data_IF_455597608994
#
_entry.id   IF_455597608994
#
_cell.length_a   1.000
_cell.length_b   1.000
_cell.length_c   1.000
_cell.angle_alpha   90.00
_cell.angle_beta   90.00
_cell.angle_gamma   90.00
#
_symmetry.space_group_name_H-M   'P 1'
#
loop_
_entity.id
_entity.type
_entity.pdbx_description
1 polymer ?
#
# COMPACT_ATOMS: atom_id res chain seq x y z
N UNK A 1 -19.51 18.95 13.41
CA UNK A 1 -19.02 17.91 12.83
C UNK A 1 -19.40 16.74 13.08
N UNK A 2 -19.65 15.91 12.43
CA UNK A 2 -20.43 13.93 13.41
C UNK A 2 -18.42 13.30 13.07
N UNK A 3 -18.80 12.42 14.28
CA UNK A 3 -17.44 11.81 14.28
C UNK A 3 -17.34 10.62 14.11
N UNK A 4 -16.65 10.60 13.04
CA UNK A 4 -16.26 9.08 12.15
C UNK A 4 -16.54 8.11 13.15
N UNK A 5 -17.66 6.57 12.80
CA UNK A 5 -17.48 5.59 13.18
C UNK A 5 -17.07 4.58 12.37
N UNK A 6 -17.30 3.35 12.28
CA UNK A 6 -16.73 2.26 11.84
C UNK A 6 -17.50 2.11 10.45
N UNK A 7 -18.86 2.38 10.57
CA UNK A 7 -19.67 2.47 9.44
C UNK A 7 -19.63 3.63 7.79
N UNK A 8 -19.53 4.67 8.41
CA UNK A 8 -19.33 5.99 7.61
C UNK A 8 -18.12 5.60 7.48
N UNK A 9 -17.23 5.29 7.60
CA UNK A 9 -15.33 5.02 7.64
C UNK A 9 -15.73 4.26 6.50
N UNK A 10 -16.53 2.90 6.52
CA UNK A 10 -16.43 2.02 5.20
C UNK A 10 -17.29 2.83 4.16
N UNK A 11 -18.04 3.51 4.39
CA UNK A 11 -18.57 4.19 3.12
C UNK A 11 -18.01 5.28 2.28
N UNK A 12 -17.53 5.99 2.89
CA UNK A 12 -16.26 7.18 2.65
C UNK A 12 -15.06 6.34 2.32
N UNK A 13 -14.75 5.02 2.54
CA UNK A 13 -13.39 4.69 2.05
C UNK A 13 -13.91 4.02 0.45
N UNK A 14 -15.28 3.38 0.63
CA UNK A 14 -16.29 2.66 -0.67
C UNK A 14 -16.01 4.30 -1.65
N UNK A 15 -16.98 4.92 -1.39
CA UNK A 15 -16.99 6.07 -2.23
C UNK A 15 -15.57 6.81 -2.70
N UNK A 16 -14.50 6.90 -1.94
CA UNK A 16 -13.23 7.29 -2.84
C UNK A 16 -12.63 6.06 -3.58
N UNK A 17 -12.69 5.11 -3.12
CA UNK A 17 -12.43 3.87 -3.91
C UNK A 17 -13.24 3.41 -5.23
N UNK A 18 -14.55 3.72 -5.18
CA UNK A 18 -15.49 3.78 -6.46
C UNK A 18 -14.80 4.63 -7.27
N UNK A 19 -14.47 5.54 -6.95
CA UNK A 19 -14.45 6.95 -7.78
C UNK A 19 -12.81 6.90 -8.57
N UNK A 20 -12.16 6.14 -7.77
CA UNK A 20 -10.91 6.13 -7.77
C UNK A 20 -10.69 4.86 -9.41
N UNK A 21 -11.38 3.97 -8.96
CA UNK A 21 -11.42 2.70 -10.07
C UNK A 21 -12.51 2.79 -11.18
N UNK A 22 -13.28 3.75 -10.88
CA UNK A 22 -13.89 4.69 -12.44
C UNK A 22 -13.10 5.56 -13.06
N UNK A 23 -12.42 6.44 -12.15
CA UNK A 23 -11.34 7.51 -13.26
C UNK A 23 -9.83 6.93 -13.56
N UNK A 24 -8.98 6.13 -12.57
CA UNK A 24 -7.60 5.95 -13.31
C UNK A 24 -8.46 4.66 -13.61
N UNK A 25 -9.08 3.52 -13.70
CA UNK A 25 -9.28 2.66 -14.40
C UNK A 25 -9.99 1.94 -15.52
N UNK A 26 -11.66 2.23 -15.39
CA UNK A 26 -12.34 2.40 -16.38
C UNK A 26 -11.89 3.24 -17.67
N UNK A 27 -12.04 4.42 -17.11
CA UNK A 27 -12.04 5.77 -17.98
C UNK A 27 -10.66 5.09 -19.18
N UNK A 28 -9.82 5.33 -17.95
CA UNK A 28 -8.08 4.83 -18.54
C UNK A 28 -7.84 4.08 -19.52
N UNK A 29 -9.18 3.11 -19.67
CA UNK A 29 -8.72 1.52 -19.84
C UNK A 29 -7.56 0.88 -19.09
N UNK A 30 -7.41 -0.42 -19.03
CA UNK A 30 -5.98 -1.03 -17.96
C UNK A 30 -4.90 -1.05 -18.95
N UNK A 31 -4.67 0.33 -19.25
CA UNK A 31 -3.17 0.37 -20.15
C UNK A 31 -2.49 1.55 -18.78
N UNK A 32 -3.32 1.93 -17.86
CA UNK A 32 -2.49 2.62 -16.91
C UNK A 32 -2.30 1.83 -15.22
N UNK A 33 -3.37 1.49 -14.88
CA UNK A 33 -3.42 0.20 -13.82
C UNK A 33 -4.24 -0.67 -13.95
N UNK A 34 -3.99 -2.07 -13.40
CA UNK A 34 -4.82 -2.99 -12.89
C UNK A 34 -5.12 -3.41 -11.54
N UNK A 35 -6.30 -3.53 -11.53
CA UNK A 35 -6.64 -4.08 -10.18
C UNK A 35 -6.34 -5.70 -10.57
N UNK A 36 -5.56 -6.49 -8.87
CA UNK A 36 -5.23 -7.55 -8.94
C UNK A 36 -5.72 -8.21 -7.53
N UNK A 37 -5.55 -9.39 -7.51
CA UNK A 37 -5.89 -9.81 -6.21
C UNK A 37 -5.07 -11.11 -5.73
N UNK A 38 -4.54 -11.19 -4.84
CA UNK A 38 -3.21 -12.46 -4.25
C UNK A 38 -3.75 -13.38 -4.01
N UNK A 39 -3.28 -14.56 -4.87
CA UNK A 39 -2.92 -16.30 -4.24
C UNK A 39 -1.79 -16.15 -3.53
N UNK A 40 -2.24 -16.99 -2.44
CA UNK A 40 -1.07 -17.55 -1.13
C UNK A 40 -0.23 -18.93 -2.01
N UNK A 41 1.16 -18.48 -1.76
CA UNK A 41 2.12 -19.90 -3.29
C UNK A 41 1.99 -21.01 -1.97
N UNK A 42 1.88 -21.95 -2.47
CA UNK A 42 1.67 -23.88 -1.94
C UNK A 42 2.94 -24.06 -1.15
N UNK A 43 3.10 -24.37 -0.29
CA UNK A 43 4.82 -25.06 0.35
C UNK A 43 5.02 -25.97 -0.03
N UNK A 44 6.54 -25.87 -0.99
CA UNK A 44 6.65 -27.27 -1.71
C UNK A 44 7.53 -28.13 -0.94
N UNK A 45 6.95 -29.52 -1.12
CA UNK A 45 7.94 -30.68 -0.71
C UNK A 45 9.96 -30.44 -1.95
N UNK A 46 10.24 -30.75 -0.33
CA UNK A 46 11.75 -31.15 -0.54
C UNK A 46 11.83 -33.12 -0.60
N UNK A 47 13.18 -33.31 -1.05
CA UNK A 47 13.66 -34.46 -1.58
C UNK A 47 14.04 -34.94 0.22
N UNK A 48 14.08 -34.44 0.40
CA UNK A 48 14.83 -34.73 1.86
C UNK A 48 13.80 -34.47 3.44
N UNK A 49 12.37 -34.23 2.89
CA UNK A 49 11.78 -34.31 4.05
C UNK A 49 11.16 -35.20 4.30
N UNK A 50 10.68 -35.65 6.33
CA UNK A 50 10.91 -36.66 6.65
C UNK A 50 8.79 -36.95 6.10
N UNK A 51 8.36 -38.58 6.48
CA UNK A 51 6.85 -38.74 6.17
C UNK A 51 6.30 -37.62 7.04
N UNK A 52 6.21 -37.30 8.10
CA UNK A 52 5.54 -36.54 9.18
C UNK A 52 5.58 -35.09 8.97
N UNK A 53 6.86 -34.53 8.18
CA UNK A 53 6.81 -32.67 7.42
C UNK A 53 5.99 -32.84 5.98
N UNK A 54 6.08 -34.18 5.40
CA UNK A 54 4.77 -34.27 4.16
C UNK A 54 3.49 -33.95 4.46
N UNK A 55 2.94 -35.06 5.70
CA UNK A 55 1.38 -34.83 6.05
C UNK A 55 1.62 -33.55 6.73
N UNK A 56 2.34 -32.54 7.55
CA UNK A 56 2.34 -31.28 7.78
C UNK A 56 1.85 -30.06 6.60
N UNK A 57 2.98 -30.16 5.58
CA UNK A 57 2.67 -29.82 4.52
C UNK A 57 1.48 -29.73 3.55
N UNK A 58 1.02 -31.07 3.91
CA UNK A 58 -0.66 -31.35 2.98
C UNK A 58 -1.68 -31.05 3.37
N UNK A 59 -1.49 -30.79 4.91
CA UNK A 59 -2.57 -30.04 5.77
C UNK A 59 -2.09 -28.65 5.05
N UNK A 60 -1.37 -27.73 5.03
CA UNK A 60 -0.58 -26.54 5.19
C UNK A 60 -1.20 -26.15 3.93
N UNK A 61 -1.02 -27.20 3.19
CA UNK A 61 -1.22 -26.24 1.08
C UNK A 61 -3.06 -26.72 1.22
N UNK A 62 -3.29 -27.57 1.66
CA UNK A 62 -5.25 -27.85 1.72
C UNK A 62 -5.53 -26.30 2.34
N UNK A 63 -5.52 -26.15 3.82
CA UNK A 63 -5.76 -24.82 3.89
C UNK A 63 -5.37 -23.22 3.44
N UNK A 64 -4.15 -23.27 2.62
CA UNK A 64 -4.14 -22.17 1.70
C UNK A 64 -4.89 -22.59 0.66
N UNK A 65 -4.97 -23.61 0.02
CA UNK A 65 -5.76 -23.74 -1.23
C UNK A 65 -7.57 -23.20 -1.15
N UNK A 66 -8.03 -23.58 0.30
CA UNK A 66 -9.00 -23.16 0.63
C UNK A 66 -9.44 -21.72 0.89
N UNK A 67 -8.36 -20.84 1.42
CA UNK A 67 -8.17 -19.41 1.44
C UNK A 67 -8.43 -18.96 0.20
N UNK A 68 -7.24 -19.37 -1.07
CA UNK A 68 -6.99 -19.18 -2.30
C UNK A 68 -8.84 -19.03 -3.15
N UNK A 69 -9.74 -20.10 -2.63
CA UNK A 69 -10.61 -20.28 -3.21
C UNK A 69 -11.88 -19.52 -3.02
N UNK A 70 -11.69 -19.32 -1.82
CA UNK A 70 -12.22 -17.36 -0.86
C UNK A 70 -12.12 -16.33 -1.42
N UNK A 71 -10.82 -15.94 -1.89
CA UNK A 71 -9.92 -15.19 -2.48
C UNK A 71 -10.54 -15.13 -3.43
N UNK A 72 -10.90 -15.89 -4.50
CA UNK A 72 -11.19 -15.85 -5.63
C UNK A 72 -13.13 -15.68 -5.82
N UNK A 73 -13.56 -16.11 -4.56
CA UNK A 73 -14.90 -15.90 -4.55
C UNK A 73 -15.10 -14.62 -4.32
N UNK A 74 -14.67 -14.06 -3.04
CA UNK A 74 -14.77 -12.68 -3.07
C UNK A 74 -14.47 -11.70 -4.15
N UNK A 75 -13.47 -11.74 -4.57
CA UNK A 75 -13.62 -11.12 -6.06
C UNK A 75 -14.13 -10.99 -7.04
N UNK A 76 -14.79 -12.25 -7.62
CA UNK A 76 -16.07 -12.07 -8.41
C UNK A 76 -17.02 -11.48 -7.55
N UNK A 77 -17.31 -11.46 -6.47
CA UNK A 77 -18.98 -10.81 -6.13
C UNK A 77 -17.89 -9.32 -5.76
N UNK A 78 -17.27 -8.71 -5.57
CA UNK A 78 -17.06 -7.10 -5.39
C UNK A 78 -16.68 -6.93 -6.99
N UNK A 79 -16.69 -7.92 -8.34
CA UNK A 79 -16.58 -7.33 -9.28
C UNK A 79 -18.09 -6.80 -10.23
N UNK A 80 -18.78 -7.75 -9.51
CA UNK A 80 -20.47 -8.29 -9.78
C UNK A 80 -21.03 -6.89 -8.76
N UNK A 81 -20.26 -6.34 -7.88
CA UNK A 81 -20.89 -5.57 -7.20
C UNK A 81 -20.27 -4.06 -8.26
N UNK A 82 -19.34 -3.88 -8.25
CA UNK A 82 -19.00 -2.80 -8.85
C UNK A 82 -19.33 -2.40 -9.95
N UNK A 83 -19.48 -3.45 -10.76
CA UNK A 83 -20.51 -3.63 -12.23
C UNK A 83 -22.03 -2.46 -12.08
N UNK A 84 -22.13 -2.99 -10.70
CA UNK A 84 -23.69 -2.87 -10.66
C UNK A 84 -23.99 -0.98 -10.18
N UNK A 85 -22.46 -0.45 -9.67
CA UNK A 85 -22.56 0.87 -9.95
C UNK A 85 -21.74 1.93 -11.28
N UNK A 86 -21.74 0.88 -12.34
CA UNK A 86 -21.10 1.70 -13.76
C UNK A 86 -19.60 1.27 -13.33
N UNK A 87 -18.60 0.55 -12.55
CA UNK A 87 -17.52 0.37 -12.34
C UNK A 87 -17.29 -1.11 -12.79
N UNK A 88 -17.40 -1.26 -14.55
CA UNK A 88 -17.25 -2.44 -15.07
C UNK A 88 -15.28 -2.75 -15.30
N UNK A 89 -15.03 -3.58 -14.22
CA UNK A 89 -13.90 -3.62 -14.38
C UNK A 89 -13.09 -5.42 -14.31
N UNK A 90 -11.88 -5.54 -14.93
CA UNK A 90 -11.48 -7.04 -14.91
C UNK A 90 -10.69 -7.02 -13.35
N UNK A 91 -10.83 -8.05 -12.68
CA UNK A 91 -10.13 -8.14 -11.14
C UNK A 91 -8.85 -9.28 -11.78
N UNK A 92 -7.82 -8.99 -12.06
CA UNK A 92 -7.07 -10.44 -12.26
C UNK A 92 -6.30 -11.26 -11.75
N UNK A 93 -5.65 -12.23 -11.06
CA UNK A 93 -4.36 -12.94 -10.58
C UNK A 93 -3.09 -12.25 -10.29
N UNK A 94 -2.72 -11.85 -9.79
CA UNK A 94 -1.67 -11.25 -8.80
C UNK A 94 -0.26 -12.01 -9.93
N UNK A 95 0.55 -11.10 -10.93
CA UNK A 95 1.94 -12.12 -11.67
C UNK A 95 2.63 -12.76 -10.22
N UNK A 96 3.09 -13.80 -10.60
CA UNK A 96 3.89 -14.43 -9.24
C UNK A 96 5.17 -13.32 -9.24
N UNK A 97 5.89 -13.67 -7.58
CA UNK A 97 6.44 -12.27 -7.24
C UNK A 97 8.20 -12.73 -8.00
N UNK A 98 8.31 -14.31 -8.52
CA UNK A 98 9.37 -14.49 -9.51
C UNK A 98 9.56 -13.58 -11.18
N UNK A 99 8.30 -13.06 -11.37
CA UNK A 99 7.71 -12.21 -12.38
C UNK A 99 8.27 -10.99 -12.48
N UNK A 100 7.70 -10.35 -11.12
CA UNK A 100 7.71 -8.64 -10.74
C UNK A 100 8.10 -8.96 -9.25
N UNK A 101 9.57 -8.83 -8.94
CA UNK A 101 9.77 -8.33 -7.38
C UNK A 101 9.92 -7.37 -6.41
N UNK A 102 8.91 -6.33 -6.95
CA UNK A 102 9.17 -4.53 -6.62
C UNK A 102 7.53 -4.13 -7.72
N UNK A 103 6.69 -2.91 -6.83
CA UNK A 103 5.82 -2.15 -7.40
C UNK A 103 6.91 -0.89 -7.66
N UNK A 104 6.41 -0.87 -9.05
CA UNK A 104 7.12 0.62 -9.59
C UNK A 104 6.51 1.84 -9.51
N UNK A 105 6.75 3.19 -9.85
CA UNK A 105 5.66 4.14 -9.96
C UNK A 105 5.88 4.55 -12.16
N UNK A 106 4.74 4.07 -12.43
CA UNK A 106 5.04 4.26 -13.68
C UNK A 106 5.12 5.58 -14.31
N UNK A 107 6.16 5.85 -15.28
CA UNK A 107 5.63 7.42 -15.89
C UNK A 107 5.03 7.37 -17.06
N UNK A 108 4.35 8.46 -17.11
CA UNK A 108 3.24 8.23 -17.62
C UNK A 108 3.85 8.14 -19.49
N UNK A 109 3.55 6.96 -19.85
CA UNK A 109 4.05 6.19 -21.39
C UNK A 109 4.27 5.01 -21.24
N UNK A 110 4.98 4.26 -19.99
CA UNK A 110 5.46 2.70 -19.72
C UNK A 110 4.61 1.83 -19.52
N UNK A 111 4.50 1.17 -20.62
CA UNK A 111 3.94 -0.57 -20.59
C UNK A 111 4.16 -1.31 -19.65
N UNK A 112 3.07 -2.31 -19.50
CA UNK A 112 3.62 -2.95 -18.35
C UNK A 112 4.90 -4.25 -18.85
N UNK A 113 4.72 -4.58 -20.28
CA UNK A 113 5.73 -5.36 -20.58
C UNK A 113 7.25 -4.40 -20.72
N UNK A 114 7.26 -3.36 -21.01
CA UNK A 114 8.68 -2.70 -20.82
C UNK A 114 9.07 -2.51 -19.25
N UNK A 115 8.01 -2.27 -18.09
CA UNK A 115 8.38 -2.39 -17.00
C UNK A 115 8.90 -3.94 -16.05
N UNK A 116 8.40 -5.15 -16.79
CA UNK A 116 8.65 -6.34 -16.49
C UNK A 116 10.02 -6.89 -16.92
N UNK A 117 10.05 -6.00 -18.44
CA UNK A 117 11.50 -7.02 -18.77
C UNK A 117 12.69 -5.71 -17.65
N UNK A 118 12.55 -4.92 -16.87
CA UNK A 118 13.61 -4.65 -16.31
C UNK A 118 13.45 -4.82 -14.53
N UNK A 119 12.02 -5.36 -14.43
CA UNK A 119 11.82 -6.34 -13.60
C UNK A 119 12.95 -7.55 -13.21
N UNK A 120 13.25 -8.07 -13.90
CA UNK A 120 14.53 -9.13 -14.25
C UNK A 120 15.56 -8.59 -13.60
N UNK A 121 16.21 -7.52 -13.78
CA UNK A 121 17.35 -7.03 -13.51
C UNK A 121 17.30 -7.01 -11.81
N UNK A 122 16.19 -6.74 -10.95
CA UNK A 122 15.87 -6.89 -9.40
C UNK A 122 16.40 -8.15 -8.45
N UNK A 123 15.70 -9.04 -9.19
CA UNK A 123 15.47 -10.21 -8.65
C UNK A 123 16.70 -10.90 -7.66
N UNK A 124 17.99 -10.48 -8.31
CA UNK A 124 18.98 -10.52 -7.13
C UNK A 124 18.90 -9.52 -5.77
N UNK A 125 18.54 -8.29 -6.08
CA UNK A 125 18.63 -7.34 -5.05
C UNK A 125 17.21 -8.03 -3.68
N UNK A 126 16.41 -8.36 -4.39
CA UNK A 126 14.91 -8.83 -3.57
C UNK A 126 15.29 -10.23 -3.41
N UNK A 127 16.13 -10.84 -3.63
CA UNK A 127 16.89 -12.39 -3.31
C UNK A 127 17.52 -11.94 -2.04
N UNK A 128 18.64 -11.19 -2.17
CA UNK A 128 19.26 -10.36 -1.05
C UNK A 128 18.85 -10.21 0.42
N UNK A 129 17.35 -9.14 0.07
CA UNK A 129 16.76 -8.77 0.91
C UNK A 129 16.04 -9.64 1.32
N UNK A 130 14.74 -10.47 0.95
CA UNK A 130 14.27 -11.82 1.25
C UNK A 130 15.33 -12.98 2.33
N UNK A 131 16.16 -13.10 1.65
CA UNK A 131 17.41 -13.94 2.03
C UNK A 131 17.95 -13.11 3.95
N UNK A 132 18.14 -11.92 4.01
CA UNK A 132 18.16 -11.09 4.69
C UNK A 132 17.45 -11.16 5.79
N UNK A 133 15.94 -11.16 5.63
CA UNK A 133 14.77 -11.20 6.36
C UNK A 133 14.61 -12.37 7.33
N UNK A 134 15.22 -13.06 6.73
CA UNK A 134 15.05 -14.69 7.13
C UNK A 134 13.50 -15.20 6.88
N UNK A 135 12.69 -14.67 7.78
CA UNK A 135 11.18 -14.86 7.85
C UNK A 135 10.79 -13.92 6.67
N UNK A 136 9.31 -14.23 6.37
CA UNK A 136 7.96 -13.58 6.01
C UNK A 136 7.62 -12.28 6.30
N UNK A 137 8.17 -11.14 6.32
CA UNK A 137 7.51 -9.78 6.50
C UNK A 137 6.60 -9.34 5.78
N UNK A 138 5.40 -9.49 6.50
CA UNK A 138 4.19 -8.91 5.97
C UNK A 138 4.11 -6.98 6.16
N UNK A 139 3.65 -6.33 5.17
CA UNK A 139 3.61 -4.83 4.96
C UNK A 139 4.99 -4.47 5.60
N UNK A 140 6.11 -5.06 5.13
CA UNK A 140 7.71 -4.37 5.30
C UNK A 140 7.57 -4.03 3.75
N UNK A 141 7.49 -2.55 3.89
CA UNK A 141 7.62 -2.01 2.27
C UNK A 141 9.09 -1.05 2.40
N UNK A 142 10.21 -1.38 1.41
CA UNK A 142 11.34 -0.56 0.88
C UNK A 142 11.41 0.63 0.14
N UNK A 143 11.39 1.60 0.31
CA UNK A 143 11.27 2.41 -0.69
C UNK A 143 12.18 2.28 -1.33
N UNK A 144 12.60 3.29 -2.88
CA UNK A 144 13.76 3.51 -3.48
C UNK A 144 13.90 4.51 -4.65
N UNK A 145 14.80 4.56 -5.07
CA UNK A 145 14.88 5.47 -7.04
C UNK A 145 15.67 4.47 -7.33
N UNK A 146 15.45 3.79 -8.44
CA UNK A 146 15.96 3.21 -9.22
C UNK A 146 16.43 3.87 -10.75
N UNK A 147 17.90 3.59 -10.83
CA UNK A 147 18.00 4.53 -12.26
C UNK A 147 18.19 3.13 -13.70
N UNK A 148 17.99 3.46 -14.31
CA UNK A 148 17.65 2.41 -15.44
C UNK A 148 18.82 2.32 -16.48
N UNK A 149 19.37 2.98 -16.36
CA UNK A 149 20.74 3.21 -17.69
C UNK A 149 21.98 2.95 -16.69
N UNK A 150 22.19 3.73 -15.33
CA UNK A 150 23.52 2.79 -14.46
C UNK A 150 22.94 2.01 -13.97
N UNK A 151 21.55 1.48 -13.99
CA UNK A 151 21.24 -0.15 -13.34
C UNK A 151 21.31 -0.23 -11.23
N UNK A 152 21.51 1.14 -11.13
CA UNK A 152 21.77 1.70 -9.97
C UNK A 152 20.47 1.64 -9.14
N UNK A 153 20.29 1.27 -7.88
CA UNK A 153 19.31 1.24 -6.85
C UNK A 153 19.48 2.28 -5.52
N UNK A 154 18.94 2.95 -5.16
CA UNK A 154 18.93 4.43 -4.16
C UNK A 154 17.93 3.72 -2.95
N UNK A 155 18.15 3.14 -2.01
CA UNK A 155 17.28 2.60 -1.11
C UNK A 155 16.97 4.22 0.16
N UNK A 156 15.43 4.23 0.32
CA UNK A 156 15.24 5.48 1.02
C UNK A 156 15.13 5.52 2.71
N UNK A 157 14.93 4.03 2.67
CA UNK A 157 14.01 3.00 3.96
C UNK A 157 12.95 2.65 4.16
N UNK A 158 12.65 2.06 5.25
CA UNK A 158 11.51 1.15 5.39
C UNK A 158 10.17 2.48 5.58
N UNK A 159 8.79 1.69 5.35
CA UNK A 159 8.03 2.40 5.82
C UNK A 159 8.15 3.68 7.52
N UNK A 160 8.00 4.27 7.40
CA UNK A 160 7.82 5.48 8.61
C UNK A 160 6.49 6.08 9.90
N UNK A 161 6.64 5.58 10.72
CA UNK A 161 5.42 5.29 11.71
C UNK A 161 5.41 7.17 12.39
N UNK A 162 4.93 7.42 12.35
CA UNK A 162 4.32 9.00 13.18
C UNK A 162 2.91 8.41 14.36
N UNK A 163 2.70 8.95 15.36
CA UNK A 163 2.20 9.49 16.18
C UNK A 163 1.28 10.43 16.75
N UNK A 164 -0.06 10.93 16.09
CA UNK A 164 -0.55 11.81 16.67
C UNK A 164 -2.23 11.96 17.03
N UNK A 165 -2.83 13.22 17.44
CA UNK A 165 -4.08 13.24 18.15
C UNK A 165 -5.06 13.03 16.71
N UNK A 166 -5.83 12.41 16.73
CA UNK A 166 -7.31 12.69 15.70
C UNK A 166 -7.53 13.77 16.06
N UNK A 167 -8.92 14.30 15.03
CA UNK A 167 -9.69 15.74 15.36
C UNK A 167 -11.06 14.98 14.80
N UNK A 168 -11.10 13.76 13.61
CA UNK A 168 -12.64 13.20 13.35
C UNK A 168 -12.84 11.85 13.73
N UNK A 169 -11.96 11.51 14.51
CA UNK A 169 -12.33 10.08 15.01
C UNK A 169 -12.02 10.03 16.44
N UNK A 170 -13.21 9.40 17.19
CA UNK A 170 -13.29 8.90 18.20
C UNK A 170 -12.19 7.33 18.92
N UNK A 171 -11.61 8.01 19.89
CA UNK A 171 -10.74 6.15 20.38
C UNK A 171 -11.75 5.98 21.23
N UNK A 172 -12.46 4.47 21.65
CA UNK A 172 -12.75 3.91 22.17
C UNK A 172 -12.39 3.08 22.87
N UNK A 173 -12.52 2.74 24.22
CA UNK A 173 -11.45 2.05 24.81
C UNK A 173 -11.16 0.42 24.35
N UNK A 174 -12.66 -0.09 24.00
CA UNK A 174 -12.09 -1.37 23.45
C UNK A 174 -11.06 -1.71 21.88
N UNK A 175 -11.25 -0.44 21.24
CA UNK A 175 -10.54 -0.27 19.86
C UNK A 175 -9.16 0.14 20.33
N UNK A 176 -8.68 0.77 21.48
CA UNK A 176 -7.28 0.77 22.12
C UNK A 176 -6.53 -0.09 22.18
N UNK A 177 -6.66 -1.41 22.72
CA UNK A 177 -5.82 -2.53 22.54
C UNK A 177 -5.45 -2.83 21.23
N UNK A 178 -6.16 -3.37 20.34
CA UNK A 178 -6.21 -3.21 18.87
C UNK A 178 -5.28 -2.73 18.70
N UNK A 179 -5.36 -0.69 18.57
CA UNK A 179 -4.46 0.02 17.55
C UNK A 179 -2.98 -0.02 18.34
N UNK A 180 -2.70 -0.20 19.64
CA UNK A 180 -1.82 -1.00 20.57
C UNK A 180 -1.37 -2.15 19.64
N UNK A 181 -1.94 -3.04 19.78
CA UNK A 181 -1.51 -4.49 18.95
C UNK A 181 -0.79 -4.01 17.71
N UNK A 182 -1.44 -3.06 16.79
CA UNK A 182 -1.17 -2.78 15.13
C UNK A 182 -0.39 -1.73 15.41
N UNK A 183 -0.24 -1.30 16.36
CA UNK A 183 1.06 -0.04 16.05
C UNK A 183 2.54 -0.97 16.40
N UNK A 184 2.60 -1.54 17.23
CA UNK A 184 3.53 -2.57 17.61
C UNK A 184 4.13 -3.84 16.88
N UNK A 185 3.01 -4.48 15.66
CA UNK A 185 3.39 -5.11 14.88
C UNK A 185 4.29 -3.98 13.97
N UNK A 186 3.15 -3.11 13.33
CA UNK A 186 4.31 -2.05 12.45
C UNK A 186 5.30 -1.45 12.84
N UNK A 187 5.72 -0.82 14.20
CA UNK A 187 6.79 -0.64 14.81
C UNK A 187 8.13 -2.13 14.82
N UNK A 188 7.85 -3.51 14.91
CA UNK A 188 8.70 -4.46 14.50
C UNK A 188 8.76 -4.58 12.95
N UNK A 189 7.96 -4.89 12.82
CA UNK A 189 7.98 -4.74 10.83
C UNK A 189 8.96 -4.25 10.23
N UNK A 190 8.80 -2.59 11.05
CA UNK A 190 9.76 -1.82 10.40
C UNK A 190 11.23 -1.59 10.96
N UNK A 191 11.05 -2.06 11.95
CA UNK A 191 12.86 -2.42 12.72
C UNK A 191 13.32 -3.60 11.72
N UNK A 192 13.11 -4.25 11.51
CA UNK A 192 13.01 -5.38 10.61
C UNK A 192 13.54 -5.38 9.38
N UNK A 193 12.75 -4.29 8.61
CA UNK A 193 13.12 -3.86 7.44
C UNK A 193 14.59 -2.84 7.62
N UNK A 194 14.81 -2.16 8.51
CA UNK A 194 15.72 -1.16 8.17
C UNK A 194 16.92 -2.05 8.89
N UNK A 195 17.06 -3.05 9.46
CA UNK A 195 18.18 -3.96 9.81
C UNK A 195 18.30 -4.83 8.39
N UNK A 196 17.07 -5.31 7.62
CA UNK A 196 17.74 -5.76 6.71
C UNK A 196 18.42 -4.72 5.12
N UNK A 197 17.87 -3.88 5.09
CA UNK A 197 18.53 -3.09 4.04
C UNK A 197 20.09 -2.51 4.70
N UNK A 198 20.38 -2.59 6.25
CA UNK A 198 21.36 -2.45 6.85
C UNK A 198 22.71 -3.77 6.70
N UNK A 199 21.92 -4.87 6.30
CA UNK A 199 23.02 -6.41 6.04
C UNK A 199 23.37 -6.35 4.59
N UNK A 200 22.35 -5.72 4.01
CA UNK A 200 21.96 -5.91 2.24
C UNK A 200 23.03 -4.63 1.81
N UNK A 201 23.00 -3.68 2.33
CA UNK A 201 23.77 -2.52 2.18
C UNK A 201 25.23 -2.74 2.47
N UNK A 202 25.17 -3.89 3.43
CA UNK A 202 26.85 -4.23 3.87
C UNK A 202 27.43 -4.71 2.92
N UNK A 203 26.43 -6.21 2.64
CA UNK A 203 27.03 -6.81 1.37
C UNK A 203 27.26 -6.42 0.55
N UNK A 204 26.17 -5.69 0.15
CA UNK A 204 26.71 -4.44 -1.28
C UNK A 204 27.90 -3.78 -1.34
N UNK A 205 28.60 -3.28 0.21
CA UNK A 205 29.35 -2.18 -0.29
C UNK A 205 31.08 -3.07 -0.57
N UNK A 206 31.06 -4.36 -0.96
CA UNK A 206 32.23 -4.28 -2.19
C UNK A 206 31.99 -3.80 -3.63
N UNK A 207 30.55 -3.98 -3.82
CA UNK A 207 30.11 -3.56 -5.30
C UNK A 207 29.39 -2.07 -5.48
N UNK A 208 30.46 -0.55 -4.64
CA UNK A 208 30.51 0.32 -4.64
C UNK A 208 30.17 1.63 -5.45
N UNK A 209 29.52 0.91 -6.28
CA UNK A 209 28.96 1.73 -7.98
C UNK A 209 27.52 1.59 -8.00
N UNK A 210 26.69 1.54 -7.00
CA UNK A 210 25.31 1.59 -6.84
C UNK A 210 24.81 2.53 -5.97
N UNK A 211 25.43 3.56 -5.12
CA UNK A 211 24.77 4.48 -4.51
C UNK A 211 25.72 5.72 -4.48
N UNK A 212 25.06 6.21 -5.29
CA UNK A 212 26.10 7.81 -5.50
C UNK A 212 25.88 8.73 -4.26
N UNK A 213 27.33 8.78 -3.51
CA UNK A 213 27.78 9.69 -2.39
C UNK A 213 27.18 11.08 -2.91
N UNK A 214 26.06 11.89 -3.62
CA UNK A 214 25.79 13.37 -3.93
C UNK A 214 24.60 13.78 -3.03
N UNK A 215 23.71 12.92 -2.38
CA UNK A 215 22.77 13.03 -2.12
C UNK A 215 22.04 12.90 -0.94
N UNK A 216 22.97 13.47 -0.10
CA UNK A 216 23.10 13.34 1.60
C UNK A 216 23.09 14.99 2.06
N UNK A 217 22.72 15.47 1.25
CA UNK A 217 22.46 17.16 1.61
C UNK A 217 21.39 17.58 2.78
N UNK A 218 21.32 16.91 3.89
CA UNK A 218 20.14 17.15 4.54
C UNK A 218 19.77 15.85 5.75
N UNK A 219 20.61 16.22 6.00
CA UNK A 219 20.60 15.29 7.73
C UNK A 219 19.74 13.56 7.77
N UNK A 220 20.57 12.83 6.97
CA UNK A 220 20.87 11.43 7.71
C UNK A 220 21.11 10.69 6.67
N UNK A 221 22.59 10.12 6.96
CA UNK A 221 23.23 8.86 5.48
C UNK A 221 22.46 7.87 6.33
N UNK A 222 23.05 6.94 5.53
CA UNK A 222 22.45 5.43 5.94
C UNK A 222 23.23 4.77 6.99
N UNK A 223 23.99 5.68 7.81
CA UNK A 223 24.79 5.53 8.71
C UNK A 223 23.75 6.16 10.18
N UNK A 224 22.83 6.49 9.34
CA UNK A 224 21.83 7.48 10.62
C UNK A 224 20.54 6.67 10.49
N UNK A 225 20.45 5.18 9.95
CA UNK A 225 19.16 4.51 10.96
C UNK A 225 19.71 4.74 11.97
N UNK A 226 18.89 5.85 12.66
CA UNK A 226 18.82 6.22 14.62
C UNK A 226 18.20 4.98 14.64
N UNK A 227 18.84 4.97 15.81
CA UNK A 227 17.90 3.75 16.59
C UNK A 227 16.91 4.86 17.09
N UNK A 228 16.42 5.20 16.93
CA UNK A 228 14.88 5.23 16.98
C UNK A 228 14.17 4.13 17.40
N UNK A 229 14.53 3.06 18.33
CA UNK A 229 13.78 2.35 18.99
C UNK A 229 12.65 3.44 19.34
N UNK A 230 11.75 2.56 18.76
CA UNK A 230 9.94 2.81 18.95
C UNK A 230 9.75 2.10 20.54
N UNK A 231 11.46 2.55 21.05
CA UNK A 231 11.09 2.20 22.82
C UNK A 231 10.30 3.26 23.24
N UNK A 232 8.90 3.32 23.56
CA UNK A 232 7.75 3.34 24.55
C UNK A 232 6.38 2.88 23.53
N UNK A 233 6.77 1.34 23.95
CA UNK A 233 5.59 0.68 24.22
C UNK A 233 4.07 0.97 24.81
N UNK A 234 4.42 1.64 25.27
CA UNK A 234 3.11 2.73 26.44
C UNK A 234 3.19 4.55 25.76
N UNK A 235 3.52 4.47 24.73
CA UNK A 235 2.82 6.17 24.30
C UNK A 235 1.57 6.27 23.68
N UNK A 236 0.64 5.18 23.28
CA UNK A 236 -0.96 5.49 22.79
C UNK A 236 -2.06 5.29 23.91
N UNK A 237 -1.72 6.68 24.87
CA UNK A 237 -2.33 6.73 26.10
C UNK A 237 -3.94 6.89 25.85
N UNK A 238 -4.29 5.95 24.98
CA UNK A 238 -6.06 6.16 24.62
C UNK A 238 -6.52 6.99 23.58
N UNK A 239 -5.72 7.95 23.57
CA UNK A 239 -6.05 9.56 22.59
C UNK A 239 -5.42 9.79 21.47
N UNK A 240 -4.20 9.11 21.08
CA UNK A 240 -3.23 8.56 20.06
C UNK A 240 -3.64 7.87 18.77
N UNK A 241 -3.44 7.75 17.67
CA UNK A 241 -3.50 7.29 16.76
C UNK A 241 -1.90 7.35 16.33
N UNK A 242 -1.77 6.06 14.92
CA UNK A 242 -0.45 5.97 14.51
C UNK A 242 -1.16 6.75 13.12
N UNK A 243 0.20 6.55 12.30
CA UNK A 243 0.05 6.73 10.30
C UNK A 243 1.17 5.95 10.19
N UNK A 244 1.32 5.35 9.05
CA UNK A 244 2.27 4.70 7.55
C UNK A 244 2.31 5.43 6.27
N UNK A 245 3.66 5.90 6.38
CA UNK A 245 3.97 5.98 5.30
C UNK A 245 4.88 4.84 4.13
N UNK A 246 4.10 4.94 3.74
CA UNK A 246 5.02 3.45 2.49
C UNK A 246 6.25 4.34 1.85
N UNK A 247 6.80 3.04 1.54
CA UNK A 247 7.97 3.05 1.23
C UNK A 247 7.91 3.94 -0.63
N UNK A 248 6.21 3.62 -0.92
CA UNK A 248 6.71 4.23 -2.26
C UNK A 248 6.34 6.02 -2.48
N UNK A 249 5.26 5.64 -1.59
CA UNK A 249 4.72 7.32 -0.81
C UNK A 249 6.31 8.12 -0.98
N UNK A 250 7.19 7.89 0.13
CA UNK A 250 8.14 8.39 0.52
C UNK A 250 8.84 8.99 -0.76
N UNK A 251 9.24 7.61 -1.45
CA UNK A 251 10.03 8.15 -2.73
C UNK A 251 9.64 8.93 -4.08
N UNK A 252 7.97 8.65 -3.99
CA UNK A 252 7.60 9.96 -4.74
C UNK A 252 7.42 11.79 -4.14
N UNK A 253 7.80 11.66 -2.93
CA UNK A 253 7.63 12.70 -2.18
C UNK A 253 9.12 12.97 -2.34
N UNK A 254 10.16 12.69 -2.23
CA UNK A 254 11.65 12.97 -2.22
C UNK A 254 12.33 13.36 -4.00
N UNK A 255 12.09 12.33 -4.56
CA UNK A 255 12.28 12.17 -5.86
C UNK A 255 11.47 12.40 -6.84
N UNK A 256 10.16 12.49 -6.88
CA UNK A 256 8.60 12.66 -7.72
C UNK A 256 8.92 13.98 -9.16
N UNK A 257 9.68 15.31 -8.18
CA UNK A 257 9.34 16.16 -8.69
C UNK A 257 10.78 16.72 -9.50
N UNK A 258 12.23 15.84 -9.25
CA UNK A 258 13.60 16.05 -9.63
C UNK A 258 14.20 14.71 -10.56
N UNK A 259 13.38 13.86 -10.57
CA UNK A 259 13.81 12.62 -11.83
C UNK A 259 13.85 12.79 -12.81
N UNK A 260 14.52 11.98 -13.51
CA UNK A 260 14.33 11.53 -15.29
C UNK A 260 13.17 10.79 -15.40
N UNK A 261 12.16 11.14 -15.41
CA UNK A 261 11.26 10.38 -15.73
C UNK A 261 11.65 8.88 -17.14
N UNK A 262 12.03 9.54 -17.77
CA UNK A 262 13.10 8.55 -18.85
C UNK A 262 14.13 7.64 -18.33
N UNK A 263 14.75 8.02 -17.91
CA UNK A 263 15.78 6.78 -16.94
C UNK A 263 15.63 6.82 -15.52
N UNK A 264 14.48 6.77 -15.21
CA UNK A 264 15.00 7.07 -13.32
C UNK A 264 13.15 6.22 -13.08
N UNK A 265 13.03 5.40 -11.87
CA UNK A 265 11.49 5.21 -11.33
C UNK A 265 11.45 4.98 -9.92
N UNK A 266 10.27 5.31 -9.30
CA UNK A 266 10.60 5.21 -7.11
C UNK A 266 9.85 3.82 -7.96
N UNK A 267 10.62 3.00 -7.00
CA UNK A 267 10.13 1.65 -6.36
C UNK A 267 9.94 1.37 -5.27
N UNK A 268 9.15 0.49 -4.59
CA UNK A 268 8.78 -0.16 -3.50
C UNK A 268 9.66 -1.73 -3.51
N UNK A 269 9.74 -1.99 -2.27
CA UNK A 269 10.47 -3.52 -2.75
C UNK A 269 9.35 -3.99 -1.06
N UNK A 270 8.57 -5.74 -1.13
CA UNK A 270 8.09 -6.51 -0.27
C UNK A 270 9.26 -6.94 0.30
N UNK A 271 9.26 -7.13 1.51
CA UNK A 271 9.84 -8.43 1.93
C UNK A 271 9.77 -9.82 2.62
N UNK A 272 8.58 -9.97 2.02
CA UNK A 272 8.06 -11.41 2.20
C UNK A 272 8.16 -12.28 1.35
N UNK A 273 9.32 -13.43 0.90
CA UNK A 273 8.78 -14.59 0.59
C UNK A 273 7.16 -15.37 -0.28
N UNK A 274 6.64 -15.00 0.97
CA UNK A 274 5.43 -15.29 0.94
C UNK A 274 4.66 -14.64 0.44
N UNK A 275 4.83 -13.27 0.04
CA UNK A 275 3.71 -12.84 -1.14
C UNK A 275 3.79 -13.17 -2.39
N UNK A 276 2.89 -13.46 -3.04
CA UNK A 276 2.89 -13.20 -4.46
C UNK A 276 2.87 -11.90 -5.17
N UNK A 277 2.93 -10.92 -4.46
CA UNK A 277 2.13 -9.36 -4.28
C UNK A 277 3.37 -8.33 -4.49
N UNK A 278 2.86 -7.53 -5.86
CA UNK A 278 3.35 -6.19 -6.43
C UNK A 278 1.64 -5.55 -6.52
N UNK A 279 1.55 -4.86 -5.78
CA UNK A 279 0.53 -3.64 -6.14
C UNK A 279 0.12 -2.50 -4.60
N UNK A 280 0.14 -1.79 -5.57
CA UNK A 280 -0.43 -0.63 -4.50
C UNK A 280 -1.41 -0.86 -3.88
N UNK A 281 -1.82 -0.45 -2.26
CA UNK A 281 -2.91 -0.44 -1.87
C UNK A 281 -3.72 0.76 -2.19
N UNK A 282 -4.93 1.39 -2.43
CA UNK A 282 -6.16 2.14 -2.96
C UNK A 282 -5.29 3.33 -2.49
N UNK A 283 -4.60 3.76 -1.20
CA UNK A 283 -4.51 5.26 -1.04
C UNK A 283 -3.32 5.06 -1.35
N UNK A 284 -2.56 4.62 -1.39
CA UNK A 284 -0.95 4.44 -2.28
C UNK A 284 -1.08 4.96 -3.62
N UNK A 285 -2.03 4.21 -4.37
CA UNK A 285 -2.63 4.24 -5.74
C UNK A 285 -3.00 5.52 -6.13
N UNK A 286 -3.65 5.83 -5.08
CA UNK A 286 -4.59 7.39 -5.43
C UNK A 286 -3.71 8.34 -5.35
N UNK A 287 -2.67 8.26 -4.16
CA UNK A 287 -1.15 9.02 -4.15
C UNK A 287 -0.18 9.12 -5.27
N UNK A 288 -0.39 7.74 -5.89
CA UNK A 288 0.46 7.45 -7.24
C UNK A 288 -0.01 8.63 -8.35
N UNK A 289 -1.57 8.23 -8.58
CA UNK A 289 -2.13 8.91 -10.08
C UNK A 289 -2.10 10.56 -9.62
N UNK A 290 -2.40 11.05 -8.46
CA UNK A 290 -2.42 12.21 -8.42
C UNK A 290 -0.70 12.88 -8.55
N UNK A 291 0.26 12.43 -8.50
CA UNK A 291 1.42 12.89 -8.89
C UNK A 291 1.87 12.49 -10.24
N UNK A 292 1.09 12.14 -11.04
CA UNK A 292 1.47 11.36 -12.47
C UNK A 292 2.09 10.40 -12.43
N UNK A 293 2.62 9.64 -11.86
CA UNK A 293 2.97 8.37 -11.56
C UNK A 293 1.98 7.10 -11.06
N UNK A 294 1.54 6.76 -12.23
CA UNK A 294 0.16 5.85 -11.63
C UNK A 294 0.99 4.10 -11.45
N UNK A 295 0.57 3.94 -10.52
CA UNK A 295 0.81 2.22 -9.91
C UNK A 295 0.90 1.46 -11.14
N UNK A 296 1.32 0.47 -11.32
CA UNK A 296 1.65 -0.78 -12.25
C UNK A 296 0.45 -1.63 -12.22
N UNK A 297 -0.13 -2.15 -11.00
CA UNK A 297 -1.11 -2.86 -9.97
C UNK A 297 -2.03 -2.29 -8.49
N UNK A 298 -3.05 -2.48 -8.36
CA UNK A 298 -3.46 -2.29 -7.06
C UNK A 298 -4.34 -3.09 -6.54
N UNK A 299 -4.49 -3.72 -5.33
CA UNK A 299 -4.66 -4.64 -5.14
C UNK A 299 -6.49 -3.94 -4.03
N UNK A 300 -7.14 -4.96 -3.60
CA UNK A 300 -8.22 -4.64 -2.87
C UNK A 300 -7.74 -4.96 -1.06
N UNK A 301 -6.59 -5.54 -0.80
CA UNK A 301 -6.62 -5.33 0.29
C UNK A 301 -6.33 -4.68 1.15
N UNK A 302 -5.94 -4.29 2.33
CA UNK A 302 -5.61 -2.97 3.42
C UNK A 302 -4.91 -2.20 2.86
N UNK A 303 -5.32 -0.71 3.50
CA UNK A 303 -4.54 0.68 3.19
C UNK A 303 -4.45 0.97 4.68
N UNK A 304 -4.74 0.13 5.45
CA UNK A 304 -4.74 0.57 7.41
C UNK A 304 -3.28 1.62 7.42
N UNK A 305 -4.06 2.92 8.36
CA UNK A 305 -2.93 3.50 8.88
C UNK A 305 -2.21 4.38 7.92
N UNK A 306 -2.73 4.24 6.40
CA UNK A 306 -1.80 5.24 5.31
C UNK A 306 -1.76 6.60 5.54
N UNK A 307 -0.41 6.92 5.47
CA UNK A 307 -0.57 8.41 5.38
C UNK A 307 0.44 8.78 4.34
N UNK A 308 0.65 10.23 4.14
CA UNK A 308 1.93 11.25 3.13
C UNK A 308 2.57 11.79 4.59
N UNK A 309 4.17 11.29 4.01
CA UNK A 309 5.23 12.19 5.23
C UNK A 309 5.08 13.80 5.33
N UNK A 310 5.25 13.92 6.51
CA UNK A 310 5.22 15.07 7.41
C UNK A 310 4.14 16.03 6.79
N UNK A 311 2.51 15.29 6.56
CA UNK A 311 1.72 16.03 6.07
C UNK A 311 1.02 17.55 6.24
N UNK A 312 1.40 17.88 7.60
CA UNK A 312 0.89 18.96 8.00
C UNK A 312 2.22 20.15 7.28
N UNK A 313 3.80 19.74 7.71
CA UNK A 313 4.47 20.44 7.03
C UNK A 313 4.90 20.92 5.45
N UNK A 314 4.15 19.63 4.78
CA UNK A 314 4.03 19.38 3.51
C UNK A 314 2.77 20.21 2.94
N UNK A 315 1.61 20.53 3.82
CA UNK A 315 0.23 21.02 3.33
C UNK A 315 0.49 21.75 2.27
N UNK A 316 1.61 22.87 1.92
CA UNK A 316 1.99 23.61 0.63
C UNK A 316 2.46 23.00 -0.13
N UNK A 317 3.36 21.78 -0.34
CA UNK A 317 3.81 21.30 -1.26
C UNK A 317 3.14 20.72 -2.81
N UNK A 318 3.62 20.77 -3.65
CA UNK A 318 2.30 20.15 -4.50
C UNK A 318 2.06 18.75 -5.03
N UNK A 319 2.57 18.14 -4.81
CA UNK A 319 2.26 16.87 -4.64
C UNK A 319 1.28 16.67 -3.72
N UNK A 320 1.01 17.29 -2.63
CA UNK A 320 0.09 16.74 -1.01
C UNK A 320 -1.01 17.49 -1.71
N UNK A 321 -1.32 19.02 -2.57
CA UNK A 321 -2.24 19.58 -2.94
C UNK A 321 -2.77 19.03 -4.51
N UNK A 322 -2.12 17.84 -5.17
CA UNK A 322 -2.79 17.32 -6.14
C UNK A 322 -3.33 16.18 -5.59
N UNK A 323 -2.66 15.70 -4.74
CA UNK A 323 -3.48 14.41 -3.83
C UNK A 323 -4.83 15.10 -3.36
N UNK A 324 -4.70 16.06 -2.52
CA UNK A 324 -5.90 16.38 -1.86
C UNK A 324 -7.15 16.55 -2.73
N UNK A 325 -6.83 17.50 -3.88
CA UNK A 325 -8.01 17.63 -5.10
C UNK A 325 -8.26 16.30 -5.82
N UNK A 326 -7.25 15.46 -6.11
CA UNK A 326 -7.47 14.21 -6.59
C UNK A 326 -8.58 13.40 -5.49
N UNK A 327 -8.01 13.43 -4.26
CA UNK A 327 -9.38 12.31 -3.22
C UNK A 327 -10.60 12.95 -3.28
N UNK A 328 -10.67 14.86 -3.45
CA UNK A 328 -11.82 15.24 -3.60
C UNK A 328 -12.47 14.72 -4.97
N UNK A 329 -12.06 14.52 -5.91
CA UNK A 329 -12.60 13.98 -7.33
C UNK A 329 -12.56 12.46 -7.43
N UNK A 330 -11.92 11.48 -6.79
CA UNK A 330 -12.16 10.61 -6.22
C UNK A 330 -13.93 10.52 -5.72
N UNK A 331 -13.64 10.82 -4.61
CA UNK A 331 -14.97 10.79 -3.55
C UNK A 331 -16.21 11.57 -4.19
N UNK A 332 -15.89 12.72 -5.01
CA UNK A 332 -17.21 13.19 -5.82
C UNK A 332 -17.61 12.25 -6.93
N UNK A 333 -16.92 11.71 -7.41
CA UNK A 333 -17.27 10.78 -8.39
C UNK A 333 -17.69 9.49 -7.82
N UNK A 334 -17.29 9.00 -7.16
CA UNK A 334 -17.75 7.66 -6.28
C UNK A 334 -19.03 8.26 -5.70
N UNK A 335 -19.18 9.96 -5.26
CA UNK A 335 -20.94 9.72 -4.80
C UNK A 335 -22.28 9.93 -5.97
N UNK A 336 -21.15 10.40 -6.93
CA UNK A 336 -22.01 10.62 -8.06
C UNK A 336 -22.86 9.11 -8.49
N UNK A 337 -21.58 7.99 -8.73
CA UNK A 337 -21.71 6.50 -9.45
C UNK A 337 -23.35 5.59 -7.91
N UNK A 338 -22.48 6.13 -6.81
CA UNK A 338 -23.40 5.47 -5.91
C UNK A 338 -24.98 6.21 -5.25
N UNK A 339 -25.13 7.41 -5.50
CA UNK A 339 -26.20 8.40 -5.43
C UNK A 339 -27.32 7.72 -5.84
N UNK A 340 -27.52 6.84 -7.19
CA UNK A 340 -29.18 6.13 -7.73
C UNK A 340 -29.61 5.10 -6.95
N UNK A 341 -28.32 4.34 -5.98
CA UNK A 341 -28.55 3.41 -5.43
C UNK A 341 -28.40 3.73 -4.01
N UNK A 342 -27.42 4.28 -3.34
CA UNK A 342 -26.83 4.15 -2.03
C UNK A 342 -27.68 5.76 -1.19
N UNK A 343 -28.09 6.85 -1.63
CA UNK A 343 -28.45 7.95 -1.08
C UNK A 343 -28.34 8.18 0.34
N UNK A 344 -29.13 7.12 1.23
CA UNK A 344 -29.11 7.62 2.64
C UNK A 344 -28.19 7.05 3.27
N UNK A 345 -27.07 6.18 2.44
CA UNK A 345 -25.88 5.59 3.12
C UNK A 345 -25.24 7.02 2.98
N UNK A 346 -24.66 7.64 1.37
CA UNK A 346 -24.12 8.76 1.04
C UNK A 346 -24.52 10.06 2.63
N UNK A 347 -25.83 10.37 2.82
CA UNK A 347 -26.18 11.32 3.75
C UNK A 347 -25.46 11.12 4.38
N UNK A 348 -24.87 10.04 4.98
CA UNK A 348 -24.14 9.98 6.58
C UNK A 348 -22.78 11.04 6.81
N UNK A 349 -21.96 11.60 5.53
CA UNK A 349 -21.16 11.80 5.17
C UNK A 349 -21.50 13.40 4.68
N UNK A 350 -22.78 13.55 4.72
CA UNK A 350 -22.76 15.08 4.34
C UNK A 350 -22.15 16.19 5.53
N UNK A 351 -21.69 15.86 6.43
CA UNK A 351 -20.91 16.90 7.11
C UNK A 351 -19.59 17.32 6.76
N UNK A 352 -19.30 16.25 5.94
CA UNK A 352 -17.55 15.87 5.51
C UNK A 352 -17.22 17.53 4.42
N UNK A 353 -16.81 18.61 4.40
CA UNK A 353 -16.98 19.33 3.41
C UNK A 353 -15.27 19.45 2.46
N UNK A 354 -15.36 19.45 1.13
CA UNK A 354 -14.22 19.13 0.43
C UNK A 354 -12.89 19.74 1.01
N UNK A 355 -12.70 20.82 1.95
CA UNK A 355 -11.64 21.07 2.79
C UNK A 355 -10.99 20.63 3.54
N UNK A 356 -11.69 19.38 4.16
CA UNK A 356 -11.32 18.33 5.15
C UNK A 356 -11.23 16.96 4.87
N UNK A 357 -12.54 16.49 3.72
CA UNK A 357 -12.36 15.42 3.27
C UNK A 357 -11.11 14.79 3.05
N UNK A 358 -9.81 15.07 2.63
CA UNK A 358 -8.58 14.18 3.22
C UNK A 358 -8.05 13.97 4.06
N UNK A 359 -8.08 14.73 5.02
CA UNK A 359 -7.90 14.36 6.53
C UNK A 359 -8.98 13.66 7.01
N UNK A 360 -10.25 13.43 7.03
CA UNK A 360 -11.13 12.77 7.13
C UNK A 360 -11.29 11.36 6.58
N UNK A 361 -10.39 11.35 5.40
CA UNK A 361 -10.02 10.13 4.48
C UNK A 361 -8.71 9.40 5.31
N UNK A 362 -8.05 9.92 5.51
CA UNK A 362 -6.45 9.66 5.98
C UNK A 362 -7.46 9.03 7.80
N UNK A 363 -8.05 9.59 8.85
CA UNK A 363 -9.02 8.81 10.02
C UNK A 363 -9.62 8.24 9.54
N UNK A 364 -10.39 7.99 8.53
CA UNK A 364 -11.28 6.87 8.32
C UNK A 364 -10.44 5.37 7.34
N UNK A 365 -9.41 5.43 7.60
CA UNK A 365 -8.67 4.16 7.15
C UNK A 365 -7.57 3.98 8.50
N UNK A 366 -8.19 4.67 9.79
CA UNK A 366 -7.47 3.87 11.07
C UNK A 366 -8.21 3.06 11.38
N UNK A 367 -10.07 2.88 10.95
CA UNK A 367 -10.70 2.00 11.37
C UNK A 367 -10.36 0.46 10.38
N UNK A 368 -9.15 -0.45 10.78
CA UNK A 368 -8.25 -1.32 10.29
C UNK A 368 -9.40 -2.39 9.32
N UNK A 369 -9.08 -2.69 8.03
CA UNK A 369 -10.37 -3.55 7.43
C UNK A 369 -9.76 -3.44 5.42
N UNK A 370 -9.68 -4.48 4.71
CA UNK A 370 -9.28 -4.86 3.75
C UNK A 370 -10.49 -3.67 3.04
N UNK A 371 -9.90 -3.14 2.06
CA UNK A 371 -11.01 -2.20 0.89
C UNK A 371 -12.03 -3.21 0.61
N UNK A 372 -11.27 -4.57 -0.08
CA UNK A 372 -12.81 -5.39 -0.89
C UNK A 372 -13.80 -5.68 0.47
N UNK A 373 -13.42 -5.68 1.97
CA UNK A 373 -14.38 -5.92 2.87
C UNK A 373 -14.99 -4.62 3.12
N UNK A 374 -14.55 -3.75 3.01
CA UNK A 374 -15.25 -2.61 3.03
C UNK A 374 -16.58 -1.69 1.91
N UNK A 375 -15.78 -2.33 1.12
CA UNK A 375 -17.11 -2.07 -0.31
C UNK A 375 -18.18 -3.34 -0.24
N UNK A 376 -17.64 -4.02 -0.07
CA UNK A 376 -18.60 -5.42 0.37
C UNK A 376 -19.74 -4.98 1.21
N UNK A 377 -19.28 -4.80 2.30
CA UNK A 377 -20.45 -4.25 3.25
C UNK A 377 -20.97 -3.39 2.90
N UNK A 378 -20.67 -2.14 2.58
CA UNK A 378 -21.52 -0.95 1.93
C UNK A 378 -22.42 -1.08 0.46
N UNK A 379 -21.75 -1.90 -0.22
CA UNK A 379 -22.41 -2.29 -1.56
C UNK A 379 -23.39 -3.66 -1.31
N UNK A 380 -23.32 -4.44 -0.25
CA UNK A 380 -24.24 -5.21 -0.08
C UNK A 380 -25.40 -4.89 0.51
N UNK A 381 -25.58 -3.43 1.44
CA UNK A 381 -26.17 -3.15 2.13
C UNK A 381 -27.47 -3.09 0.92
N UNK A 382 -28.58 -3.73 0.89
CA UNK A 382 -29.76 -3.41 -0.06
C UNK A 382 -30.39 -1.98 0.34
N UNK A 383 -30.61 -1.68 -1.01
CA UNK A 383 -31.42 -0.14 -1.46
C UNK A 383 -33.04 -0.17 -0.39
N UNK A 384 -32.88 0.35 0.60
CA UNK A 384 -33.79 0.80 1.07
C UNK A 384 -35.01 1.90 0.58
#
# INVERSE_FOLDING_TARGET
>A
MAILNSNNADVLCTAIAVGFIHQSIVERKPQRTQLIYEQKSLVQESKTMTVQEKERIAIENAKISDKNAKTVQEHKEIQKLLANVGCNVDIKEALPSSHLPFVGAKHGGMTVEEFSQWAKDFEVVVDQLQKAAQNPLRGAYIGGLYKIVEKTISFIGASKLEIYSPHYREIDTYEQEKISTAYKDAAKTTNQSLECIKKVSEQFKSLRHYIPTGYLSGEKTPDTVTKELLESLDILDGKFLFKSNHGMTQAIMQFGNTMDKRQEMCVEFALSSGTSKIGSCIPCSIFMEASGMPATATHLGCGDNWSIPNLEEQRGHMLVRQWQEYVNSCYNKGCELLRPKYSTLLATLDTITPGILPDVFLEALTYEKPFIERMMNTLRLKQV
#
